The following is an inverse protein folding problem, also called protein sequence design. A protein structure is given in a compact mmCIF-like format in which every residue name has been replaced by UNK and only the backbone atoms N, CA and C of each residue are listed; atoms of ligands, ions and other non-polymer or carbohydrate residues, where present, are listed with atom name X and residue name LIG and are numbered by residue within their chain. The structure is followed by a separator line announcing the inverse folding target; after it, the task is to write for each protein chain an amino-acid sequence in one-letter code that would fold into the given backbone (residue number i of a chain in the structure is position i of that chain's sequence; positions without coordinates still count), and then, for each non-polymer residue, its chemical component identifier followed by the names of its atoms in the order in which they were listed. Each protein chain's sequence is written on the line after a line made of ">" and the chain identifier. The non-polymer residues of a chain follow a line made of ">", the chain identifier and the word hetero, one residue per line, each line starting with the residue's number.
data_IF_444915521100
#
_entry.id   IF_444915521100
#
_cell.length_a   1.000
_cell.length_b   1.000
_cell.length_c   1.000
_cell.angle_alpha   90.00
_cell.angle_beta   90.00
_cell.angle_gamma   90.00
#
_symmetry.space_group_name_H-M   'P 1'
#
loop_
_entity.id
_entity.type
_entity.pdbx_description
1 polymer ?
#
# COMPACT_ATOMS: atom_id res chain seq x y z
N UNK A 1 -9.38 5.57 1.77
CA UNK A 1 -10.57 4.61 1.51
C UNK A 1 -10.37 3.59 2.23
N UNK A 2 -11.35 2.46 2.11
CA UNK A 2 -11.17 0.91 2.65
C UNK A 2 -10.08 0.32 2.08
N UNK A 3 -9.30 -0.39 3.04
CA UNK A 3 -8.30 -1.12 2.57
C UNK A 3 -8.70 -1.92 0.89
N UNK A 4 -9.67 -2.43 1.14
CA UNK A 4 -10.64 -3.64 0.22
C UNK A 4 -10.26 -2.95 -0.92
N UNK A 5 -11.23 -1.35 -1.26
CA UNK A 5 -11.04 -0.25 -2.18
C UNK A 5 -9.61 -0.16 -2.97
N UNK A 6 -9.05 -0.16 -2.02
CA UNK A 6 -7.81 0.40 -2.37
C UNK A 6 -7.14 -1.00 -3.42
N UNK A 7 -7.13 -1.91 -2.96
CA UNK A 7 -6.67 -3.30 -3.35
C UNK A 7 -7.06 -3.60 -4.71
N UNK A 8 -8.65 -3.45 -4.79
CA UNK A 8 -9.54 -3.79 -6.27
C UNK A 8 -8.77 -2.45 -7.09
N UNK A 9 -8.64 -0.84 -6.63
CA UNK A 9 -8.74 -0.32 -7.13
C UNK A 9 -6.83 -0.60 -8.25
N UNK A 10 -6.08 -0.33 -7.46
CA UNK A 10 -4.62 -0.20 -7.57
C UNK A 10 -4.09 -2.08 -8.02
N UNK A 11 -4.81 -2.65 -7.29
CA UNK A 11 -4.18 -4.13 -8.02
C UNK A 11 -4.91 -5.01 -8.76
N UNK A 12 -6.34 -5.50 -8.59
CA UNK A 12 -7.33 -6.40 -9.18
C UNK A 12 -7.52 -5.79 -10.54
N UNK A 13 -7.26 -5.02 -10.68
CA UNK A 13 -8.31 -3.94 -11.65
C UNK A 13 -6.83 -3.77 -13.00
N UNK A 14 -5.79 -4.02 -12.61
CA UNK A 14 -4.36 -3.62 -12.71
C UNK A 14 -3.64 -4.84 -13.41
N UNK A 15 -4.49 -5.75 -13.16
CA UNK A 15 -4.11 -7.20 -13.26
C UNK A 15 -3.25 -8.37 -12.39
N UNK A 16 -2.82 -7.73 -11.48
CA UNK A 16 -2.88 -8.53 -10.11
C UNK A 16 -3.74 -9.43 -9.49
N UNK A 17 -4.26 -10.60 -10.19
CA UNK A 17 -5.58 -11.41 -10.16
C UNK A 17 -5.21 -12.70 -9.30
N UNK A 18 -4.11 -13.01 -8.64
CA UNK A 18 -3.57 -14.02 -7.65
C UNK A 18 -4.03 -13.73 -6.23
N UNK A 19 -5.10 -14.63 -6.21
CA UNK A 19 -5.99 -14.68 -4.84
C UNK A 19 -4.37 -14.78 -4.22
N UNK A 20 -3.39 -15.37 -3.96
CA UNK A 20 -2.30 -15.43 -3.00
C UNK A 20 -1.51 -13.94 -2.54
N UNK A 21 -1.71 -13.10 -3.28
CA UNK A 21 -1.26 -11.82 -3.48
C UNK A 21 -2.23 -10.87 -3.24
N UNK A 22 -3.55 -10.87 -3.08
CA UNK A 22 -4.32 -9.97 -2.90
C UNK A 22 -4.55 -10.18 -1.34
N UNK A 23 -4.13 -11.42 -1.16
CA UNK A 23 -4.77 -11.82 0.45
C UNK A 23 -3.59 -11.26 1.81
N UNK A 24 -1.97 -11.09 0.24
CA UNK A 24 -1.12 -10.89 1.29
C UNK A 24 -1.74 -9.25 1.68
N UNK A 25 -1.51 -8.53 0.81
CA UNK A 25 -1.75 -7.04 0.65
C UNK A 25 -3.06 -6.72 2.10
N UNK A 26 -3.80 -7.27 1.76
CA UNK A 26 -5.17 -6.99 2.74
C UNK A 26 -4.69 -7.76 4.29
N UNK A 27 -4.09 -8.52 4.19
CA UNK A 27 -3.68 -8.98 5.54
C UNK A 27 -2.25 -8.16 6.24
N UNK A 28 -1.57 -7.44 5.73
CA UNK A 28 -0.38 -6.96 6.43
C UNK A 28 -0.64 -4.72 6.11
N UNK A 29 -0.70 -4.53 7.38
CA UNK A 29 -1.21 -3.20 7.77
C UNK A 29 0.05 -2.39 7.24
N UNK A 30 -0.35 -1.53 5.85
CA UNK A 30 1.07 -0.80 5.22
C UNK A 30 1.31 0.18 6.12
N UNK A 31 -0.03 0.76 7.07
CA UNK A 31 0.51 2.32 7.86
C UNK A 31 1.44 2.34 8.38
N UNK A 32 1.18 0.31 9.44
CA UNK A 32 2.96 0.38 10.58
C UNK A 32 4.14 0.27 9.50
N UNK A 33 4.08 0.51 8.59
CA UNK A 33 5.72 0.66 7.71
C UNK A 33 5.95 2.22 7.08
N UNK A 34 4.81 3.45 7.83
CA UNK A 34 4.74 4.77 7.16
C UNK A 34 5.02 5.65 8.44
N UNK A 35 6.30 6.36 8.48
CA UNK A 35 6.40 7.35 9.32
C UNK A 35 5.01 8.07 9.59
N UNK A 36 4.84 8.49 10.94
CA UNK A 36 3.65 8.98 11.63
C UNK A 36 3.05 10.74 10.96
N UNK A 37 4.59 11.04 10.23
CA UNK A 37 4.10 12.78 9.35
C UNK A 37 3.76 12.26 8.07
N UNK A 38 4.30 11.64 7.62
CA UNK A 38 3.73 10.65 6.03
C UNK A 38 2.23 9.98 6.07
N UNK A 39 1.63 9.42 6.93
CA UNK A 39 0.77 8.50 7.49
C UNK A 39 -0.99 9.58 6.13
N UNK A 40 -0.58 10.74 5.83
CA UNK A 40 -2.14 10.81 5.43
C UNK A 40 -1.19 10.52 3.78
N UNK A 41 -0.64 10.29 3.22
CA UNK A 41 -0.05 9.74 2.26
C UNK A 41 -0.19 8.04 1.87
N UNK A 42 -0.56 7.27 2.99
CA UNK A 42 -0.84 5.79 3.23
C UNK A 42 -1.48 4.91 2.08
N UNK A 43 -2.38 5.79 1.42
CA UNK A 43 -3.06 5.33 0.53
C UNK A 43 -2.97 6.05 -0.47
N UNK A 44 -1.96 6.18 -1.05
CA UNK A 44 -1.08 6.58 -2.32
C UNK A 44 -0.53 5.80 -3.01
N UNK A 45 -0.83 5.65 -4.01
CA UNK A 45 0.27 4.38 -5.30
C UNK A 45 1.17 5.37 -5.81
N UNK A 46 2.40 5.69 -5.01
CA UNK A 46 3.21 6.13 -4.91
C UNK A 46 4.51 6.36 -3.65
N UNK A 47 5.65 6.04 -3.98
CA UNK A 47 6.76 6.04 -2.88
C UNK A 47 6.85 7.08 -2.08
N UNK A 48 6.81 6.83 -0.81
CA UNK A 48 6.98 7.54 0.41
C UNK A 48 7.74 7.57 1.04
N UNK A 49 8.41 8.64 1.49
CA UNK A 49 9.83 8.71 2.05
C UNK A 49 9.63 8.02 3.71
N UNK A 50 10.66 7.30 4.00
CA UNK A 50 10.79 6.15 5.60
C UNK A 50 11.71 6.57 6.18
N UNK A 51 12.53 7.84 5.93
CA UNK A 51 13.81 8.29 6.43
C UNK A 51 15.08 7.70 5.82
N UNK A 52 16.13 8.19 6.43
CA UNK A 52 18.05 7.65 5.79
C UNK A 52 17.98 7.74 4.30
N UNK A 53 17.05 8.78 3.82
CA UNK A 53 17.09 8.99 2.35
C UNK A 53 16.19 8.04 1.24
N UNK A 54 15.56 6.97 2.06
CA UNK A 54 15.38 5.84 1.67
C UNK A 54 13.61 6.11 1.51
N UNK A 55 13.08 5.73 0.39
CA UNK A 55 11.37 5.27 0.20
C UNK A 55 10.76 3.86 0.17
N UNK A 56 9.53 3.90 0.51
CA UNK A 56 9.11 2.87 0.32
C UNK A 56 8.11 3.06 -1.32
N UNK A 57 8.14 1.89 -1.78
CA UNK A 57 7.49 1.63 -3.04
C UNK A 57 6.22 1.06 -2.97
N UNK A 58 5.08 1.43 -3.44
CA UNK A 58 4.07 0.55 -3.49
C UNK A 58 3.93 -0.43 -4.67
#
# INVERSE_FOLDING_TARGET
>A
MSNIDWIKRQLFFRGITSKKILEAFEKVPRELFVPSEMRYFVDNDAPIPIGYGQTTSQ
#
